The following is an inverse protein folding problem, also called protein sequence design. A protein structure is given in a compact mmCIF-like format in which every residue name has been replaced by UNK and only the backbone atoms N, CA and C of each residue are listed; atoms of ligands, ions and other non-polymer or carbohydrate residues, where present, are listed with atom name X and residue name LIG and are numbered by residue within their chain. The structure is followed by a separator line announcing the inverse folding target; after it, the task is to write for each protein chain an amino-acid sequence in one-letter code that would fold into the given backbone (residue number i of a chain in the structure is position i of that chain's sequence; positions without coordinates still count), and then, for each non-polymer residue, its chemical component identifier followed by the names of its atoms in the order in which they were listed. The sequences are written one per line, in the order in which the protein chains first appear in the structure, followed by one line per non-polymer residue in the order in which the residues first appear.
data_IF_807604341149
#
_entry.id   IF_807604341149
#
_cell.length_a   1.000
_cell.length_b   1.000
_cell.length_c   1.000
_cell.angle_alpha   90.00
_cell.angle_beta   90.00
_cell.angle_gamma   90.00
#
_symmetry.space_group_name_H-M   'P 1'
#
loop_
_entity.id
_entity.type
_entity.pdbx_description
1 polymer ?
#
# COMPACT_ATOMS: atom_id res chain seq x y z
N UNK A 1 -9.60 27.72 -28.84
CA UNK A 1 -8.13 28.91 -28.53
C UNK A 1 -7.87 28.78 -27.09
N UNK A 2 -6.44 28.04 -27.58
CA UNK A 2 -5.69 27.39 -26.26
C UNK A 2 -5.40 28.15 -25.27
N UNK A 3 -5.22 27.87 -23.83
CA UNK A 3 -4.53 28.52 -23.34
C UNK A 3 -3.18 29.99 -23.47
N UNK A 4 -2.30 29.48 -24.11
CA UNK A 4 -1.36 29.86 -24.67
C UNK A 4 -1.89 31.23 -25.79
N UNK A 5 -2.76 30.47 -26.61
CA UNK A 5 -3.52 31.15 -27.71
C UNK A 5 -4.21 32.69 -27.60
N UNK A 6 -4.61 32.25 -26.18
CA UNK A 6 -5.39 33.41 -25.85
C UNK A 6 -4.20 34.13 -24.71
N UNK A 7 -3.27 33.73 -24.26
CA UNK A 7 -2.11 34.38 -23.39
C UNK A 7 -1.27 35.14 -24.46
N UNK A 8 -1.13 34.71 -25.64
CA UNK A 8 -0.05 35.71 -26.76
C UNK A 8 -1.46 36.47 -27.72
N UNK A 9 -3.00 36.07 -27.46
CA UNK A 9 -3.73 37.47 -27.64
C UNK A 9 -3.92 38.57 -26.96
N UNK A 10 -3.77 38.51 -25.45
CA UNK A 10 -3.38 39.28 -24.51
C UNK A 10 -2.18 39.66 -24.35
N UNK A 11 -0.85 39.17 -24.66
CA UNK A 11 -0.08 39.94 -24.96
C UNK A 11 0.17 40.84 -26.09
N UNK A 12 -0.08 40.57 -27.52
CA UNK A 12 -0.16 41.37 -28.35
C UNK A 12 -1.40 42.84 -27.84
N UNK A 13 -2.49 42.46 -27.17
CA UNK A 13 -3.47 43.75 -26.81
C UNK A 13 -2.71 44.49 -26.11
N UNK A 14 -1.70 44.04 -24.94
CA UNK A 14 -0.72 44.99 -24.29
C UNK A 14 0.34 45.65 -24.64
N UNK A 15 0.61 44.99 -25.81
CA UNK A 15 1.50 45.77 -26.27
C UNK A 15 0.77 46.71 -27.50
N UNK A 16 -0.14 46.71 -28.03
CA UNK A 16 -0.49 47.64 -28.62
C UNK A 16 -1.56 49.04 -27.78
N UNK A 17 -1.58 48.56 -26.29
CA UNK A 17 -2.02 49.87 -25.70
C UNK A 17 -1.44 50.88 -25.20
N UNK A 18 -0.06 50.79 -25.41
CA UNK A 18 1.08 52.38 -25.45
C UNK A 18 0.71 52.84 -24.00
N UNK A 19 1.22 51.87 -23.26
CA UNK A 19 0.42 52.58 -21.45
C UNK A 19 1.79 53.52 -20.70
N UNK A 20 1.43 54.56 -20.86
CA UNK A 20 2.02 55.70 -20.32
C UNK A 20 2.91 55.01 -18.98
N UNK A 21 1.87 54.49 -17.94
CA UNK A 21 2.59 54.22 -16.92
C UNK A 21 3.52 52.94 -16.66
N UNK A 22 4.49 53.28 -16.97
CA UNK A 22 5.59 52.13 -16.85
C UNK A 22 5.60 50.91 -15.58
N UNK A 23 5.46 51.44 -14.74
CA UNK A 23 4.79 50.30 -13.37
C UNK A 23 3.94 49.51 -13.96
N UNK A 24 3.10 49.96 -14.17
CA UNK A 24 1.44 48.80 -14.44
C UNK A 24 2.13 48.08 -15.94
N UNK A 25 2.41 48.76 -17.09
CA UNK A 25 3.37 48.20 -17.99
C UNK A 25 3.94 46.96 -17.85
N UNK A 26 5.15 47.13 -16.66
CA UNK A 26 5.53 45.91 -16.39
C UNK A 26 5.19 45.46 -15.03
N UNK A 27 4.14 45.53 -14.52
CA UNK A 27 3.31 44.45 -14.01
C UNK A 27 2.30 43.30 -14.82
N UNK A 28 1.37 44.07 -15.68
CA UNK A 28 1.23 43.04 -16.90
C UNK A 28 1.88 42.68 -17.89
N UNK A 29 3.03 43.02 -17.69
CA UNK A 29 4.19 42.15 -18.76
C UNK A 29 4.76 40.62 -17.90
N UNK A 30 4.52 41.03 -16.46
CA UNK A 30 4.81 40.01 -15.29
C UNK A 30 3.63 38.81 -15.40
N UNK A 31 2.78 39.75 -15.26
CA UNK A 31 1.65 38.56 -15.16
C UNK A 31 1.55 37.56 -16.33
N UNK A 32 1.55 38.11 -17.62
CA UNK A 32 1.37 37.64 -18.88
C UNK A 32 2.55 36.55 -19.07
N UNK A 33 3.71 36.64 -18.67
CA UNK A 33 5.09 35.64 -18.33
C UNK A 33 4.70 34.59 -17.07
N UNK A 34 4.30 34.77 -16.33
CA UNK A 34 3.97 33.72 -15.33
C UNK A 34 2.29 33.35 -15.68
N UNK A 35 1.13 33.93 -16.74
CA UNK A 35 0.58 33.03 -17.14
C UNK A 35 0.99 31.84 -18.40
N UNK A 36 1.83 32.31 -18.93
CA UNK A 36 2.78 31.15 -20.19
C UNK A 36 3.55 30.34 -19.32
N UNK A 37 3.83 30.59 -18.09
CA UNK A 37 4.67 29.36 -17.66
C UNK A 37 3.65 28.32 -17.11
N UNK A 38 2.33 28.82 -16.35
CA UNK A 38 1.21 28.39 -15.61
C UNK A 38 0.98 27.21 -17.11
N UNK A 39 0.73 27.68 -18.06
CA UNK A 39 0.32 27.01 -19.67
C UNK A 39 1.24 25.96 -20.54
N UNK A 40 2.58 26.37 -19.95
CA UNK A 40 3.25 25.38 -20.33
C UNK A 40 3.44 24.26 -18.86
N UNK A 41 3.45 24.19 -18.01
CA UNK A 41 3.37 23.71 -16.74
C UNK A 41 1.71 22.45 -16.93
N UNK A 42 0.93 23.23 -17.24
CA UNK A 42 -0.29 22.29 -17.58
C UNK A 42 -0.42 21.63 -19.09
N UNK A 43 0.63 22.05 -20.00
CA UNK A 43 0.71 20.88 -21.05
C UNK A 43 1.84 20.19 -20.90
N UNK A 44 2.72 20.51 -20.07
CA UNK A 44 3.07 19.14 -19.51
C UNK A 44 2.64 18.36 -18.05
N UNK A 45 2.10 19.10 -17.63
CA UNK A 45 0.95 17.66 -16.66
C UNK A 45 -0.10 17.12 -17.26
N UNK A 46 -0.43 17.64 -18.79
CA UNK A 46 -1.41 16.97 -19.47
C UNK A 46 -0.60 15.55 -19.92
N UNK A 47 0.58 15.78 -21.01
CA UNK A 47 1.51 14.82 -20.73
C UNK A 47 1.77 13.70 -19.74
N UNK A 48 1.80 13.80 -18.78
CA UNK A 48 2.17 13.20 -17.68
C UNK A 48 0.99 12.23 -17.20
N UNK A 49 -0.28 12.70 -17.31
CA UNK A 49 -1.67 12.32 -17.40
C UNK A 49 -2.01 11.08 -18.19
N UNK A 50 -1.57 11.10 -19.31
CA UNK A 50 -1.71 10.48 -20.45
C UNK A 50 -0.85 9.50 -20.57
N UNK A 51 0.39 9.63 -20.20
CA UNK A 51 1.69 8.16 -19.95
C UNK A 51 0.79 7.62 -18.01
N UNK A 52 -0.14 8.31 -17.16
CA UNK A 52 -0.41 7.72 -16.26
C UNK A 52 -1.77 6.70 -16.72
N UNK A 53 -2.37 7.37 -17.79
CA UNK A 53 -3.66 6.83 -17.97
C UNK A 53 -3.09 5.56 -18.74
N UNK A 54 -2.39 5.67 -19.53
CA UNK A 54 -1.42 4.07 -20.40
C UNK A 54 -0.96 3.09 -19.45
N UNK A 55 -0.01 3.63 -18.26
CA UNK A 55 -0.18 2.80 -17.36
C UNK A 55 -0.67 1.92 -16.72
N UNK A 56 -2.32 2.83 -15.74
CA UNK A 56 -2.97 2.37 -15.68
C UNK A 56 -4.11 1.17 -15.92
N UNK A 57 -3.86 1.22 -17.66
CA UNK A 57 -4.36 0.36 -18.85
C UNK A 57 -3.76 -1.35 -18.44
N UNK A 58 -2.34 -0.93 -18.51
CA UNK A 58 -1.43 -1.79 -18.87
C UNK A 58 -1.52 -2.59 -17.12
N UNK A 59 -1.88 -1.54 -16.33
CA UNK A 59 -1.72 -2.32 -14.92
C UNK A 59 -3.19 -3.09 -14.63
N UNK A 60 -4.29 -2.51 -15.62
CA UNK A 60 -5.91 -3.49 -15.16
C UNK A 60 -5.43 -4.96 -15.79
N UNK A 61 -4.53 -4.80 -17.50
CA UNK A 61 -4.65 -6.09 -17.92
C UNK A 61 -3.62 -6.62 -17.39
N UNK A 62 -2.61 -6.60 -16.51
CA UNK A 62 -2.12 -7.60 -15.63
C UNK A 62 -2.70 -7.82 -14.32
N UNK A 63 -3.48 -7.44 -13.71
CA UNK A 63 -4.29 -7.93 -12.99
C UNK A 63 -5.50 -8.82 -13.22
N UNK A 64 -5.87 -8.43 -14.49
CA UNK A 64 -6.64 -9.76 -15.26
C UNK A 64 -6.16 -10.63 -15.30
N UNK A 65 -4.95 -10.91 -16.00
CA UNK A 65 -3.75 -11.91 -15.59
C UNK A 65 -3.30 -12.70 -14.33
N UNK A 66 -3.71 -12.10 -13.79
CA UNK A 66 -3.04 -12.21 -12.27
C UNK A 66 -4.19 -13.06 -11.26
N UNK A 67 -5.68 -12.69 -11.72
CA UNK A 67 -6.67 -12.95 -11.38
C UNK A 67 -6.93 -14.58 -12.00
N UNK A 68 -6.96 -14.50 -13.15
CA UNK A 68 -6.85 -16.00 -14.49
C UNK A 68 -6.20 -16.62 -13.53
N UNK A 69 -4.71 -16.62 -12.96
CA UNK A 69 -3.82 -17.52 -12.80
C UNK A 69 -4.09 -17.86 -11.02
N UNK A 70 -4.63 -17.11 -10.80
CA UNK A 70 -5.16 -17.18 -9.07
C UNK A 70 -6.52 -18.58 -9.08
N UNK A 71 -7.21 -17.91 -9.98
CA UNK A 71 -8.02 -18.89 -10.19
C UNK A 71 -7.81 -20.36 -10.81
N UNK A 72 -6.49 -20.65 -11.71
CA UNK A 72 -6.28 -21.83 -11.78
C UNK A 72 -5.47 -21.95 -10.73
N UNK A 73 -5.09 -21.71 -9.72
CA UNK A 73 -3.99 -22.08 -9.03
C UNK A 73 -5.32 -22.48 -7.93
N UNK A 74 -6.41 -21.83 -7.47
CA UNK A 74 -7.49 -22.04 -6.58
C UNK A 74 -8.01 -24.03 -7.42
N UNK A 75 -8.36 -23.71 -8.50
CA UNK A 75 -8.81 -25.25 -8.86
C UNK A 75 -8.04 -26.37 -8.56
N UNK A 76 -7.10 -26.17 -9.41
CA UNK A 76 -5.52 -27.04 -8.99
C UNK A 76 -5.25 -27.50 -7.31
N UNK A 77 -5.64 -26.57 -6.56
CA UNK A 77 -5.22 -27.02 -5.21
C UNK A 77 -6.78 -27.70 -4.69
N UNK A 78 -8.10 -27.19 -4.93
CA UNK A 78 -8.60 -27.89 -4.93
C UNK A 78 -9.15 -29.25 -5.35
N UNK A 79 -8.97 -29.66 -6.37
CA UNK A 79 -8.27 -30.82 -7.50
C UNK A 79 -7.41 -31.91 -6.46
N UNK A 80 -6.53 -31.11 -5.58
CA UNK A 80 -5.68 -31.48 -4.98
C UNK A 80 -5.64 -32.15 -3.72
N UNK A 81 -6.85 -31.27 -2.93
CA UNK A 81 -7.55 -31.52 -1.69
C UNK A 81 -8.51 -32.54 -1.96
N UNK A 82 -8.95 -32.37 -2.90
CA UNK A 82 -10.33 -33.02 -2.70
C UNK A 82 -11.89 -32.30 -2.49
N UNK A 83 -12.73 -32.78 -3.09
CA UNK A 83 -13.85 -31.86 -3.36
C UNK A 83 -14.48 -32.24 -1.68
N UNK A 84 -13.95 -31.97 -0.97
CA UNK A 84 -14.79 -32.42 0.79
C UNK A 84 -14.16 -31.17 1.70
N UNK A 85 -13.66 -30.25 0.87
CA UNK A 85 -13.76 -28.97 1.64
C UNK A 85 -14.96 -28.01 1.82
N UNK A 86 -16.32 -28.61 0.99
CA UNK A 86 -17.31 -27.71 1.71
C UNK A 86 -17.45 -27.57 2.71
N UNK A 87 -17.60 -26.26 3.43
CA UNK A 87 -18.03 -26.01 4.58
C UNK A 87 -18.15 -26.51 5.68
N UNK A 88 -17.05 -27.25 6.52
CA UNK A 88 -17.46 -27.34 7.69
C UNK A 88 -17.43 -25.72 8.34
N UNK A 89 -18.09 -25.31 8.57
CA UNK A 89 -18.73 -24.20 9.48
C UNK A 89 -18.63 -24.58 11.08
N UNK A 90 -18.01 -25.72 11.36
CA UNK A 90 -18.43 -26.38 12.74
C UNK A 90 -17.48 -27.60 12.44
N UNK A 91 -16.17 -27.96 12.20
CA UNK A 91 -15.03 -29.04 12.82
C UNK A 91 -14.15 -28.54 12.95
N UNK A 92 -13.93 -27.92 14.38
CA UNK A 92 -13.24 -28.01 15.65
C UNK A 92 -11.56 -27.33 14.39
N UNK A 93 -11.34 -26.26 15.17
CA UNK A 93 -9.62 -25.74 14.87
C UNK A 93 -9.21 -26.75 16.63
N UNK A 94 -8.61 -27.83 15.91
CA UNK A 94 -7.73 -28.52 16.54
C UNK A 94 -6.40 -27.93 16.92
N UNK A 95 -6.72 -27.02 15.75
CA UNK A 95 -5.27 -26.42 15.47
C UNK A 95 -4.95 -25.07 16.53
N UNK A 96 -6.72 -24.59 17.40
CA UNK A 96 -6.67 -23.70 18.45
C UNK A 96 -5.70 -23.96 19.85
N UNK A 97 -4.32 -24.81 19.70
CA UNK A 97 -3.43 -25.18 20.32
C UNK A 97 -3.06 -23.51 21.36
N UNK A 98 -4.24 -23.36 22.16
CA UNK A 98 -3.46 -22.02 23.42
C UNK A 98 -1.97 -21.86 23.45
N UNK A 99 -1.21 -21.25 22.64
CA UNK A 99 0.01 -21.14 22.75
C UNK A 99 0.28 -19.90 23.96
N UNK A 100 0.70 -19.86 24.83
CA UNK A 100 1.01 -19.38 25.86
C UNK A 100 2.61 -18.91 25.60
N UNK A 101 3.03 -17.80 25.68
CA UNK A 101 4.39 -17.01 26.03
C UNK A 101 4.88 -17.21 27.47
N UNK A 102 5.83 -17.34 27.68
CA UNK A 102 6.76 -17.06 28.93
C UNK A 102 8.50 -16.75 28.64
N UNK A 103 8.67 -15.84 29.71
CA UNK A 103 9.95 -15.59 30.02
C UNK A 103 10.82 -16.38 31.19
N UNK A 104 11.84 -16.73 30.41
CA UNK A 104 12.84 -17.59 31.18
C UNK A 104 13.60 -16.86 32.36
N UNK A 105 13.47 -16.89 33.71
CA UNK A 105 13.61 -16.25 35.07
C UNK A 105 15.20 -16.38 35.26
N UNK A 106 15.50 -17.16 34.41
CA UNK A 106 17.39 -17.31 34.80
C UNK A 106 18.01 -16.49 33.43
N UNK A 107 17.49 -16.34 32.11
CA UNK A 107 18.02 -16.14 31.02
C UNK A 107 17.44 -14.64 30.16
N UNK A 108 16.33 -14.68 30.60
CA UNK A 108 14.99 -13.54 29.97
C UNK A 108 14.48 -13.73 28.76
N UNK A 109 14.69 -15.00 28.05
CA UNK A 109 14.49 -15.82 26.89
C UNK A 109 12.95 -15.60 26.83
N UNK A 110 12.49 -15.72 25.88
CA UNK A 110 10.99 -15.46 25.77
C UNK A 110 10.45 -16.57 24.53
N UNK A 111 9.81 -17.46 25.19
CA UNK A 111 9.41 -18.84 24.08
C UNK A 111 8.03 -19.07 24.40
N UNK A 112 6.98 -19.60 23.49
CA UNK A 112 5.92 -20.15 23.24
C UNK A 112 5.82 -21.77 23.55
N UNK A 113 4.96 -22.49 24.50
CA UNK A 113 4.91 -23.26 24.91
C UNK A 113 3.11 -23.22 24.93
N UNK A 114 2.68 -25.07 24.70
CA UNK A 114 1.11 -25.26 25.25
C UNK A 114 0.82 -25.68 26.82
N UNK A 115 0.50 -24.67 27.24
CA UNK A 115 -0.06 -25.13 28.98
C UNK A 115 -0.48 -27.04 28.97
N UNK A 116 -1.79 -26.90 27.80
CA UNK A 116 -2.32 -28.63 27.73
C UNK A 116 -1.54 -30.15 27.10
N UNK A 117 0.02 -29.62 27.08
CA UNK A 117 0.89 -30.44 26.60
C UNK A 117 1.93 -31.14 28.05
N UNK A 118 1.48 -30.55 28.80
CA UNK A 118 2.45 -30.88 30.41
C UNK A 118 1.28 -30.90 31.40
N UNK A 119 1.88 -31.54 32.19
CA UNK A 119 0.61 -32.65 33.48
C UNK A 119 0.84 -30.96 34.75
N UNK A 120 -0.10 -30.71 35.52
CA UNK A 120 -0.39 -29.83 36.38
C UNK A 120 0.58 -29.85 37.30
N UNK A 121 1.96 -29.19 37.46
CA UNK A 121 2.99 -29.11 38.27
C UNK A 121 4.12 -29.51 37.93
N UNK A 122 4.24 -29.37 35.98
CA UNK A 122 5.11 -30.10 35.46
C UNK A 122 6.20 -28.91 35.48
N UNK A 123 7.42 -29.23 34.96
CA UNK A 123 8.27 -27.95 35.27
C UNK A 123 8.89 -27.55 33.37
N UNK A 124 8.70 -26.39 32.87
CA UNK A 124 9.34 -25.91 31.86
C UNK A 124 10.65 -26.01 31.38
N UNK A 125 11.70 -26.74 30.47
CA UNK A 125 12.51 -26.48 30.13
C UNK A 125 12.96 -25.27 28.96
N UNK A 126 14.02 -24.14 29.71
CA UNK A 126 14.52 -23.18 28.82
C UNK A 126 15.25 -23.95 27.49
N UNK A 127 14.71 -23.40 25.93
CA UNK A 127 15.47 -23.70 25.12
C UNK A 127 16.66 -23.18 24.66
N UNK A 128 17.26 -21.64 25.56
CA UNK A 128 18.10 -20.97 25.38
C UNK A 128 19.58 -21.68 26.50
N UNK A 129 19.25 -21.65 27.59
CA UNK A 129 19.78 -21.94 28.77
C UNK A 129 19.74 -23.33 29.24
N UNK A 130 19.13 -23.96 28.89
CA UNK A 130 18.62 -25.30 29.46
C UNK A 130 18.00 -25.12 30.88
N UNK A 131 17.86 -24.53 31.71
CA UNK A 131 17.00 -24.08 32.72
C UNK A 131 15.84 -24.36 32.82
N UNK A 132 15.45 -25.37 34.29
CA UNK A 132 13.87 -25.89 34.72
C UNK A 132 13.62 -24.91 35.57
N UNK A 133 11.97 -24.50 35.15
CA UNK A 133 10.93 -23.84 35.70
C UNK A 133 9.55 -24.17 36.00
N UNK A 134 8.90 -23.98 36.88
CA UNK A 134 7.82 -23.78 37.08
C UNK A 134 6.80 -23.03 36.01
N UNK A 135 6.19 -23.85 35.28
CA UNK A 135 4.64 -22.83 34.98
C UNK A 135 4.27 -21.83 35.37
N UNK A 136 4.05 -21.13 34.64
CA UNK A 136 3.05 -19.28 35.60
C UNK A 136 2.25 -20.02 35.61
N UNK A 137 1.26 -19.63 36.97
CA UNK A 137 0.16 -19.33 37.43
C UNK A 137 -0.75 -18.67 36.54
N UNK A 138 -2.08 -18.81 36.19
CA UNK A 138 -3.07 -18.13 35.82
C UNK A 138 -3.67 -17.11 36.62
N UNK A 139 -3.58 -15.77 36.25
CA UNK A 139 -4.45 -14.82 37.33
C UNK A 139 -5.26 -14.52 36.89
#
# INVERSE_FOLDING_TARGET
MSAKEKIAYLKGLLAGLNMKDETAAKAFSSVTEALEALADEIEEHAALIEEQQDLYEELEDDFSLLDEDLDTLERSFAEFMGEDFEETDEEENEFDEAYESVACPKCGHVFYYQPEMYEEGEALQCPDCGETFAQPAEE
#
